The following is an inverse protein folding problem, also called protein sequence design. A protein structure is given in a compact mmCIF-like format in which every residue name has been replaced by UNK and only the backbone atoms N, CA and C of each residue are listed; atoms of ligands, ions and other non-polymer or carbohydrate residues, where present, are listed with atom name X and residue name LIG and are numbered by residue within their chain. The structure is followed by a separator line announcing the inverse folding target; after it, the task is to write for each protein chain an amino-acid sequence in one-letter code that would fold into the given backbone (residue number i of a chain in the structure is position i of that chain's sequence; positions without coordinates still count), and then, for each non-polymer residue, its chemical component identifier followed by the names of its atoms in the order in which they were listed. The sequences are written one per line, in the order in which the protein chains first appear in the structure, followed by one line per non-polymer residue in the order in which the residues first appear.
data_IF_205431318701
#
_entry.id   IF_205431318701
#
_cell.length_a   1.000
_cell.length_b   1.000
_cell.length_c   1.000
_cell.angle_alpha   90.00
_cell.angle_beta   90.00
_cell.angle_gamma   90.00
#
_symmetry.space_group_name_H-M   'P 1'
#
loop_
_entity.id
_entity.type
_entity.pdbx_description
1 polymer ?
#
# COMPACT_ATOMS: atom_id res chain seq x y z
N UNK A 1 0.52 -9.95 -4.35
CA UNK A 1 2.11 -10.15 -4.47
C UNK A 1 2.27 -8.83 -4.05
N UNK A 2 3.14 -8.69 -2.68
CA UNK A 2 4.21 -8.01 -2.45
C UNK A 2 4.76 -6.44 -2.47
N UNK A 3 3.47 -5.55 -1.84
CA UNK A 3 3.68 -4.00 -2.05
C UNK A 3 4.81 -3.37 -0.82
N UNK A 4 5.33 -4.83 -0.13
CA UNK A 4 6.48 -4.46 0.97
C UNK A 4 6.88 -5.52 1.20
N UNK A 5 7.80 -6.11 0.39
CA UNK A 5 9.43 -6.44 0.76
C UNK A 5 10.52 -6.00 1.27
N UNK A 6 10.28 -4.77 1.55
CA UNK A 6 11.71 -4.05 1.72
C UNK A 6 11.92 -4.34 3.44
N UNK A 7 12.64 -5.66 3.64
CA UNK A 7 13.24 -5.92 4.43
C UNK A 7 14.80 -5.50 4.25
N UNK A 8 15.18 -4.27 4.18
CA UNK A 8 16.70 -4.22 4.99
C UNK A 8 16.74 -5.14 6.15
N UNK A 9 17.70 -6.09 6.28
CA UNK A 9 17.58 -6.94 7.55
C UNK A 9 17.67 -6.11 8.65
N UNK A 10 16.96 -5.89 10.01
CA UNK A 10 16.75 -5.62 11.22
C UNK A 10 16.23 -4.73 11.61
N UNK A 11 15.58 -4.33 12.55
CA UNK A 11 15.42 -4.91 13.78
C UNK A 11 13.57 -4.79 13.97
N UNK A 12 13.42 -5.62 14.85
CA UNK A 12 12.10 -5.55 15.69
C UNK A 12 10.67 -6.33 14.48
N UNK A 13 10.29 -7.19 15.39
CA UNK A 13 9.27 -8.18 14.81
C UNK A 13 8.00 -7.30 14.12
N UNK A 14 7.95 -5.67 14.54
CA UNK A 14 6.92 -5.13 14.48
C UNK A 14 6.67 -4.85 13.28
N UNK A 15 7.98 -4.92 12.48
CA UNK A 15 7.73 -4.48 11.21
C UNK A 15 7.04 -5.44 10.09
N UNK A 16 7.04 -6.71 10.46
CA UNK A 16 6.90 -7.93 9.53
C UNK A 16 5.06 -7.96 9.77
N UNK A 17 4.67 -7.94 11.19
CA UNK A 17 3.14 -7.47 11.14
C UNK A 17 2.11 -6.49 10.51
N UNK A 18 2.48 -5.38 10.36
CA UNK A 18 2.37 -4.60 9.41
C UNK A 18 2.49 -4.51 8.03
N UNK A 19 3.40 -5.44 7.64
CA UNK A 19 3.58 -5.58 6.00
C UNK A 19 2.54 -6.48 5.44
N UNK A 20 2.33 -7.54 6.51
CA UNK A 20 1.12 -8.67 6.22
C UNK A 20 -0.28 -7.97 6.37
N UNK A 21 -0.23 -7.19 7.50
CA UNK A 21 -1.58 -6.09 7.48
C UNK A 21 -1.73 -5.28 6.00
N UNK A 22 -0.42 -5.04 5.54
CA UNK A 22 -0.85 -3.52 4.54
C UNK A 22 -1.50 -5.25 3.09
N UNK A 23 -0.26 -5.83 2.72
CA UNK A 23 -1.32 -7.08 1.94
C UNK A 23 -2.22 -7.56 1.86
N UNK A 24 -2.88 -7.86 3.10
CA UNK A 24 -4.20 -8.54 3.50
C UNK A 24 -5.40 -7.42 2.95
N UNK A 25 -5.23 -5.76 3.39
CA UNK A 25 -6.18 -4.81 3.25
C UNK A 25 -6.21 -4.87 1.89
N UNK A 26 -5.07 -4.88 1.23
CA UNK A 26 -5.09 -4.93 -0.23
C UNK A 26 -6.26 -5.28 -0.86
N UNK A 27 -5.07 -7.07 -0.69
CA UNK A 27 -6.66 -8.17 -1.29
C UNK A 27 -7.92 -7.61 -1.06
N UNK A 28 -8.28 -7.74 0.24
CA UNK A 28 -9.86 -7.54 0.53
C UNK A 28 -9.97 -6.02 -0.28
N UNK A 29 -9.13 -4.75 -0.91
CA UNK A 29 -10.07 -4.02 -1.65
C UNK A 29 -10.17 -4.36 -2.48
N UNK A 30 -9.01 -4.79 -3.16
CA UNK A 30 -8.99 -5.88 -4.75
C UNK A 30 -10.29 -6.45 -4.58
N UNK A 31 -10.29 -7.47 -4.11
CA UNK A 31 -11.82 -8.54 -4.08
C UNK A 31 -13.27 -7.90 -3.88
N UNK A 32 -12.97 -6.63 -3.23
CA UNK A 32 -14.01 -5.86 -3.06
C UNK A 32 -14.26 -4.96 -4.20
N UNK A 33 -13.53 -4.38 -5.15
CA UNK A 33 -13.58 -3.59 -6.38
C UNK A 33 -14.28 -4.74 -7.13
N UNK A 34 -13.59 -5.91 -7.48
CA UNK A 34 -13.44 -6.92 -8.21
C UNK A 34 -15.42 -7.61 -8.46
N UNK A 35 -15.85 -7.47 -7.12
CA UNK A 35 -17.47 -7.25 -6.85
C UNK A 35 -18.17 -5.85 -7.17
N UNK A 36 -17.42 -4.99 -7.31
CA UNK A 36 -18.27 -3.77 -7.20
C UNK A 36 -18.75 -2.57 -5.92
N UNK A 37 -18.09 -3.45 -4.85
CA UNK A 37 -18.34 -2.59 -3.55
C UNK A 37 -17.51 -1.52 -3.19
N UNK A 38 -17.69 -0.68 -3.89
CA UNK A 38 -16.92 0.49 -3.89
C UNK A 38 -16.37 1.08 -2.14
N UNK A 39 -18.20 0.96 -1.88
CA UNK A 39 -18.15 1.34 -0.25
C UNK A 39 -17.29 0.44 0.84
N UNK A 40 -17.20 -0.55 0.68
CA UNK A 40 -16.18 -1.48 1.20
C UNK A 40 -14.64 -1.37 0.60
N UNK A 41 -14.42 -1.31 -0.83
CA UNK A 41 -13.21 -0.97 -0.92
C UNK A 41 -12.93 0.49 -0.42
N UNK A 42 -13.38 1.61 -0.10
CA UNK A 42 -13.16 2.22 0.35
C UNK A 42 -12.88 2.63 1.75
N UNK A 43 -13.57 1.71 2.69
CA UNK A 43 -13.04 1.76 4.19
C UNK A 43 -11.56 0.35 4.36
N UNK A 44 -11.37 -0.33 3.49
CA UNK A 44 -10.17 -1.13 2.85
C UNK A 44 -9.54 0.41 3.23
N UNK A 45 -9.38 0.97 1.92
CA UNK A 45 -8.14 2.08 1.59
C UNK A 45 -8.09 2.73 2.44
N UNK A 46 -8.84 3.21 3.90
CA UNK A 46 -9.17 4.27 4.96
C UNK A 46 -7.83 3.36 5.62
N UNK A 47 -8.27 2.10 5.97
CA UNK A 47 -6.96 1.18 6.71
C UNK A 47 -6.11 1.13 6.35
N UNK A 48 -5.58 0.97 5.14
CA UNK A 48 -4.51 0.92 3.96
C UNK A 48 -4.01 2.49 4.63
N UNK A 49 -4.58 3.31 4.61
CA UNK A 49 -3.82 5.00 4.88
C UNK A 49 -3.45 5.07 6.43
N UNK A 50 -4.01 4.58 7.22
CA UNK A 50 -3.70 4.58 8.69
C UNK A 50 -2.24 3.53 8.63
N UNK A 51 -2.57 2.29 8.27
CA UNK A 51 -1.52 1.46 8.43
C UNK A 51 0.16 2.36 7.40
N UNK A 52 -0.42 3.06 6.58
CA UNK A 52 0.73 3.49 5.64
C UNK A 52 1.24 4.73 6.52
N UNK A 53 1.15 5.34 7.09
CA UNK A 53 0.87 6.45 8.02
C UNK A 53 1.58 6.12 9.23
N UNK A 54 1.04 5.28 9.49
CA UNK A 54 1.87 4.64 11.05
C UNK A 54 3.27 4.82 11.05
N UNK A 55 3.84 5.11 12.62
CA UNK A 55 4.91 5.24 12.83
C UNK A 55 5.53 4.38 12.80
N UNK A 56 5.37 3.04 12.58
CA UNK A 56 6.22 1.66 12.13
C UNK A 56 6.82 2.26 10.81
N UNK A 57 6.52 2.54 9.99
CA UNK A 57 7.49 3.19 8.30
C UNK A 57 8.20 4.26 8.71
N UNK A 58 7.83 5.26 9.70
CA UNK A 58 8.85 6.26 9.68
C UNK A 58 10.16 5.81 10.36
N UNK A 59 10.27 4.83 11.11
CA UNK A 59 11.51 4.29 11.61
C UNK A 59 12.49 3.85 10.60
N UNK A 60 12.21 3.18 9.48
CA UNK A 60 12.95 3.17 8.42
C UNK A 60 13.55 4.79 7.95
N UNK A 61 15.01 4.63 7.94
CA UNK A 61 15.48 5.54 7.24
C UNK A 61 15.11 5.50 5.40
N UNK A 62 14.43 6.59 5.01
CA UNK A 62 13.88 6.25 4.02
C UNK A 62 15.04 6.62 2.61
N UNK A 63 15.67 5.83 1.44
CA UNK A 63 16.33 6.52 0.70
C UNK A 63 15.37 7.25 0.32
N UNK A 64 15.90 8.30 -0.57
CA UNK A 64 15.45 9.59 -0.74
C UNK A 64 14.07 8.56 -1.94
N UNK A 65 14.37 7.78 -2.99
CA UNK A 65 13.57 6.90 -3.64
C UNK A 65 12.22 6.39 -2.72
N UNK A 66 12.53 5.97 -1.48
CA UNK A 66 11.51 5.16 -0.95
C UNK A 66 10.43 5.89 -0.25
N UNK A 67 11.19 7.40 0.08
CA UNK A 67 9.60 8.37 0.54
C UNK A 67 8.92 8.63 -0.67
N UNK A 68 9.58 8.66 -1.80
CA UNK A 68 8.75 9.46 -2.53
C UNK A 68 7.63 8.27 -3.17
N UNK A 69 8.29 6.75 -3.60
CA UNK A 69 7.46 5.74 -3.81
C UNK A 69 6.05 5.70 -2.68
N UNK A 70 6.15 5.84 -0.88
CA UNK A 70 5.61 5.99 -0.18
C UNK A 70 4.69 6.97 -0.57
N UNK A 71 4.98 8.08 -0.17
CA UNK A 71 3.97 9.04 -0.59
C UNK A 71 2.81 9.44 -2.00
N UNK A 72 3.75 8.77 -3.41
CA UNK A 72 2.55 7.82 -3.74
C UNK A 72 1.67 6.92 -3.54
N UNK A 73 2.19 6.29 -3.45
CA UNK A 73 1.57 5.00 -2.26
C UNK A 73 -0.04 5.29 -1.55
N UNK A 74 0.55 6.72 -0.37
CA UNK A 74 -0.13 7.52 0.45
C UNK A 74 -1.37 8.19 -1.08
N UNK A 75 -0.92 8.66 -1.69
CA UNK A 75 -2.04 9.57 -2.42
C UNK A 75 -2.46 8.38 -3.20
N UNK A 76 -2.18 7.62 -3.95
CA UNK A 76 -3.04 6.23 -4.84
C UNK A 76 -4.43 6.02 -3.16
N UNK A 77 -3.77 5.68 -2.21
CA UNK A 77 -4.68 5.25 -1.66
C UNK A 77 -5.94 6.30 -0.84
N UNK A 78 -5.14 7.79 -1.12
CA UNK A 78 -6.55 8.56 -0.22
C UNK A 78 -7.20 9.03 -1.80
N UNK A 79 -6.95 8.57 -3.51
CA UNK A 79 -7.77 8.78 -4.12
C UNK A 79 -8.96 7.75 -4.46
N UNK A 80 -8.39 6.37 -3.69
CA UNK A 80 -9.25 5.21 -3.85
C UNK A 80 -10.67 5.23 -2.63
N UNK A 81 -10.16 6.06 -1.18
CA UNK A 81 -10.69 6.10 -0.43
C UNK A 81 -11.62 7.51 -0.69
N UNK A 82 -11.62 8.31 -1.65
CA UNK A 82 -12.34 9.08 -2.10
C UNK A 82 -13.28 8.62 -3.65
N UNK A 83 -12.89 7.96 -3.95
CA UNK A 83 -13.40 7.64 -5.67
C UNK A 83 -15.08 6.94 -5.60
N UNK A 84 -15.74 8.01 -5.95
CA UNK A 84 -17.17 7.74 -6.12
C UNK A 84 -17.64 6.94 -7.03
N UNK A 85 -16.60 6.80 -7.82
CA UNK A 85 -17.61 5.20 -8.97
C UNK A 85 -15.99 3.87 -8.97
N UNK A 86 -16.93 3.16 -9.40
CA UNK A 86 -16.10 1.73 -9.60
C UNK A 86 -15.17 1.88 -10.18
N UNK A 87 -15.03 2.64 -11.25
CA UNK A 87 -13.89 2.67 -12.46
C UNK A 87 -13.03 3.58 -11.93
N UNK A 88 -13.31 4.64 -10.95
CA UNK A 88 -12.63 5.80 -10.23
C UNK A 88 -11.67 5.17 -9.20
N UNK A 89 -11.92 4.30 -8.69
CA UNK A 89 -11.79 3.30 -7.41
C UNK A 89 -10.88 2.22 -7.93
N UNK A 90 -11.05 1.62 -9.23
CA UNK A 90 -10.27 0.62 -10.32
C UNK A 90 -8.84 1.48 -10.32
N UNK A 91 -9.50 2.21 -11.10
CA UNK A 91 -8.23 3.09 -11.48
C UNK A 91 -6.77 3.91 -10.45
N UNK A 92 -7.57 3.85 -9.03
CA UNK A 92 -6.42 4.84 -8.08
C UNK A 92 -6.05 3.45 -7.42
N UNK A 93 -6.65 1.99 -7.07
CA UNK A 93 -6.29 0.91 -6.86
C UNK A 93 -5.46 0.07 -7.72
N UNK A 94 -5.12 0.62 -9.61
CA UNK A 94 -4.44 -0.04 -10.34
C UNK A 94 -3.28 0.71 -10.24
N UNK A 95 -3.18 2.45 -10.13
CA UNK A 95 -2.27 3.11 -9.86
C UNK A 95 -1.08 2.58 -8.80
N UNK A 96 -2.13 2.70 -7.35
CA UNK A 96 -1.68 1.77 -5.89
C UNK A 96 -0.74 0.56 -6.61
N UNK A 97 -1.10 -0.07 -6.94
CA UNK A 97 -0.80 -1.75 -7.40
C UNK A 97 0.58 -1.47 -8.28
N UNK A 98 0.58 -0.57 -9.37
CA UNK A 98 2.20 -0.14 -9.78
C UNK A 98 3.45 -0.25 -8.66
N UNK A 99 2.66 1.49 -7.93
CA UNK A 99 4.04 1.74 -7.20
C UNK A 99 3.94 0.65 -6.18
N UNK A 100 3.42 -0.29 -5.71
CA UNK A 100 3.79 -1.51 -4.80
C UNK A 100 4.76 -2.37 -5.80
N UNK A 101 4.18 -2.31 -7.41
CA UNK A 101 5.13 -3.12 -7.69
C UNK A 101 6.58 -2.14 -7.96
N UNK A 102 6.23 -1.57 -8.32
CA UNK A 102 7.90 -0.54 -8.66
C UNK A 102 8.87 -0.31 -7.43
N UNK A 103 8.05 -0.06 -6.05
CA UNK A 103 8.95 -0.54 -5.00
C UNK A 103 9.49 -1.97 -4.28
N UNK A 104 8.97 -2.74 -5.34
CA UNK A 104 9.28 -4.38 -5.02
C UNK A 104 10.74 -3.96 -5.70
N UNK A 105 10.17 -4.41 -6.96
CA UNK A 105 11.30 -4.14 -8.19
C UNK A 105 12.67 -3.59 -7.72
N UNK A 106 12.75 -2.55 -7.52
CA UNK A 106 14.07 -1.11 -7.08
C UNK A 106 14.75 -2.40 -5.57
N UNK A 107 13.71 -2.81 -4.84
CA UNK A 107 14.27 -3.18 -3.55
C UNK A 107 14.25 -4.80 -3.00
N UNK A 108 13.77 -5.22 -3.90
CA UNK A 108 13.82 -6.75 -3.44
C UNK A 108 15.34 -7.48 -4.70
N UNK A 109 15.49 -6.79 -5.69
CA UNK A 109 16.13 -6.86 -6.71
C UNK A 109 17.41 -6.37 -6.24
N UNK A 110 18.04 -5.17 -5.19
CA UNK A 110 19.27 -5.24 -4.28
C UNK A 110 19.61 -6.24 -3.75
N UNK A 111 19.62 -7.69 -3.99
CA UNK A 111 20.08 -9.12 -3.42
C UNK A 111 21.79 -8.82 -3.96
#
# INVERSE_FOLDING_TARGET
MLCVLIVVGGCTRSSRDVMFDVDRVRTAAKAALDRGEVGIARTHAQALAHLLTSSVLKQVRPEPDYARMLADAQSHVHRLAEAKTVAGARAAFTDLDKSCQRCHDVYQFKK
#
